data_IF_142323158160
#
_entry.id   IF_142323158160
#
_cell.length_a   1.000
_cell.length_b   1.000
_cell.length_c   1.000
_cell.angle_alpha   90.00
_cell.angle_beta   90.00
_cell.angle_gamma   90.00
#
_symmetry.space_group_name_H-M   'P 1'
#
loop_
_entity.id
_entity.type
_entity.pdbx_description
1 polymer ?
#
# COMPACT_ATOMS: atom_id res chain seq x y z
N UNK A 1 -31.19 11.71 26.40
CA UNK A 1 -29.32 12.49 26.81
C UNK A 1 -28.67 11.60 25.79
N UNK A 2 -28.15 12.07 25.01
CA UNK A 2 -26.65 11.23 24.18
C UNK A 2 -25.48 12.13 24.14
N UNK A 3 -24.90 12.07 24.98
CA UNK A 3 -23.38 13.00 25.91
C UNK A 3 -22.13 12.62 24.44
N UNK A 4 -22.56 13.23 23.60
CA UNK A 4 -21.45 12.52 22.33
C UNK A 4 -20.38 14.40 23.11
N UNK A 5 -19.29 13.34 23.33
CA UNK A 5 -18.52 14.65 24.21
C UNK A 5 -16.79 14.74 22.96
N UNK A 6 -17.49 15.32 22.13
CA UNK A 6 -16.45 15.43 20.11
C UNK A 6 -16.88 16.78 19.91
N UNK A 7 -16.68 18.14 20.78
CA UNK A 7 -17.60 19.49 20.51
C UNK A 7 -15.85 19.44 19.63
N UNK A 8 -15.91 19.19 18.39
CA UNK A 8 -14.63 20.10 17.53
C UNK A 8 -15.14 20.51 16.18
N UNK A 9 -14.73 21.87 16.29
CA UNK A 9 -15.31 22.34 15.03
C UNK A 9 -14.56 21.75 13.47
N UNK A 10 -13.29 20.91 13.61
CA UNK A 10 -12.95 20.51 12.45
C UNK A 10 -13.89 19.27 11.55
N UNK A 11 -13.78 20.03 10.54
CA UNK A 11 -15.04 19.14 9.08
C UNK A 11 -14.66 17.56 9.22
N UNK A 12 -15.52 16.87 9.98
CA UNK A 12 -15.60 15.13 9.42
C UNK A 12 -15.01 14.73 8.25
N UNK A 13 -13.88 14.34 7.84
CA UNK A 13 -13.19 14.11 6.51
C UNK A 13 -13.86 12.80 6.20
N UNK A 14 -15.29 12.47 5.24
CA UNK A 14 -15.59 11.67 4.31
C UNK A 14 -14.54 10.83 4.12
N UNK A 15 -13.79 10.07 4.98
CA UNK A 15 -13.11 8.50 3.93
C UNK A 15 -14.51 7.95 4.16
N UNK A 16 -14.69 7.33 2.83
CA UNK A 16 -15.51 6.09 2.48
C UNK A 16 -15.18 5.04 3.11
N UNK A 17 -16.00 4.04 2.74
CA UNK A 17 -16.10 2.91 3.78
C UNK A 17 -14.72 1.93 3.26
N UNK A 18 -13.69 1.79 3.89
CA UNK A 18 -12.18 1.28 3.91
C UNK A 18 -12.68 -0.01 3.69
N UNK A 19 -13.28 -0.85 4.62
CA UNK A 19 -13.81 -2.22 4.12
C UNK A 19 -13.95 -2.42 3.37
N UNK A 20 -15.25 -1.69 2.85
CA UNK A 20 -15.70 -2.18 1.60
C UNK A 20 -14.72 -1.79 0.25
N UNK A 21 -13.70 -0.73 0.16
CA UNK A 21 -12.87 -0.75 -0.68
C UNK A 21 -11.96 -2.18 -0.53
N UNK A 22 -11.78 -2.85 0.64
CA UNK A 22 -10.72 -3.84 0.72
C UNK A 22 -11.50 -4.89 0.30
N UNK A 23 -12.60 -5.17 0.41
CA UNK A 23 -13.66 -6.23 0.23
C UNK A 23 -14.13 -6.74 -1.48
N UNK A 24 -13.79 -5.21 -2.10
CA UNK A 24 -14.19 -5.21 -3.50
C UNK A 24 -12.45 -5.70 -4.08
N UNK A 25 -11.47 -5.66 -3.52
CA UNK A 25 -9.94 -6.37 -3.74
C UNK A 25 -10.23 -8.05 -4.73
N UNK A 26 -9.58 -8.06 -5.72
CA UNK A 26 -9.38 -9.62 -6.19
C UNK A 26 -8.55 -10.38 -5.08
N UNK A 27 -9.09 -11.55 -4.96
CA UNK A 27 -8.46 -12.70 -4.06
C UNK A 27 -6.57 -12.46 -3.84
N UNK A 28 -5.98 -12.44 -5.38
CA UNK A 28 -4.26 -12.39 -5.79
C UNK A 28 -3.91 -10.86 -5.07
N UNK A 29 -4.62 -9.56 -5.22
CA UNK A 29 -4.36 -8.66 -4.49
C UNK A 29 -4.64 -8.20 -3.17
N UNK A 30 -5.20 -9.16 -2.60
CA UNK A 30 -5.93 -9.18 -1.15
C UNK A 30 -4.19 -9.93 -0.38
N UNK A 31 -4.09 -11.16 -0.97
CA UNK A 31 -2.79 -11.82 -0.69
C UNK A 31 -1.53 -10.97 -0.69
N UNK A 32 -1.15 -10.25 -1.87
CA UNK A 32 -0.70 -8.99 -1.63
C UNK A 32 -0.42 -8.19 -0.90
N UNK A 33 -1.41 -7.75 -0.75
CA UNK A 33 -1.69 -6.66 0.41
C UNK A 33 -1.50 -7.39 1.92
N UNK A 34 -1.79 -8.30 2.40
CA UNK A 34 -1.77 -9.38 3.84
C UNK A 34 -0.07 -9.29 3.81
N UNK A 35 0.67 -9.47 2.88
CA UNK A 35 2.17 -9.69 2.98
C UNK A 35 2.93 -8.20 2.67
N UNK A 36 2.28 -7.34 2.36
CA UNK A 36 3.15 -6.39 2.19
C UNK A 36 3.43 -5.59 3.78
N UNK A 37 4.89 -4.82 3.11
CA UNK A 37 5.15 -4.23 4.41
C UNK A 37 4.72 -2.88 4.72
N UNK A 38 4.55 -1.55 3.38
CA UNK A 38 4.51 -0.41 4.14
C UNK A 38 2.74 -0.53 4.42
N UNK A 39 1.95 0.24 4.97
CA UNK A 39 0.61 0.71 5.36
C UNK A 39 -0.46 0.97 4.29
N UNK A 40 -0.76 0.43 3.49
CA UNK A 40 -0.94 1.00 2.17
C UNK A 40 -2.77 1.09 2.21
N UNK A 41 -3.32 1.78 1.36
CA UNK A 41 -4.42 2.18 1.80
C UNK A 41 -5.20 1.31 0.54
N UNK A 42 -6.29 0.35 0.33
CA UNK A 42 -6.31 -0.46 -0.53
C UNK A 42 -7.14 0.58 -1.97
N UNK A 43 -7.54 1.51 -1.95
CA UNK A 43 -7.55 2.56 -3.17
C UNK A 43 -6.56 2.74 -3.68
N UNK A 44 -5.04 3.11 -3.39
CA UNK A 44 -4.11 3.36 -4.01
C UNK A 44 -3.33 2.38 -4.35
N UNK A 45 -3.41 0.91 -3.99
CA UNK A 45 -3.08 -0.71 -4.59
C UNK A 45 -4.22 -0.90 -5.82
N UNK A 46 -4.92 -0.43 -5.31
CA UNK A 46 -6.24 -1.01 -6.69
C UNK A 46 -5.90 -0.23 -7.95
N UNK A 47 -5.77 1.68 -7.45
CA UNK A 47 -4.90 1.85 -8.87
C UNK A 47 -3.85 1.39 -9.70
N UNK A 48 -2.71 1.01 -8.37
CA UNK A 48 -1.91 0.75 -9.18
C UNK A 48 -1.67 -0.42 -9.54
N UNK A 49 -2.59 -1.33 -9.06
CA UNK A 49 -2.72 -2.59 -9.90
C UNK A 49 -3.26 -2.64 -11.04
N UNK A 50 -4.58 -1.45 -11.50
CA UNK A 50 -5.20 -1.42 -12.26
C UNK A 50 -4.35 -0.61 -13.77
N UNK A 51 -3.70 0.23 -13.22
CA UNK A 51 -2.43 0.50 -14.36
C UNK A 51 -1.42 -0.47 -14.61
N UNK A 52 -1.24 -1.29 -13.78
CA UNK A 52 -0.18 -2.34 -14.32
C UNK A 52 -0.58 -3.20 -15.17
N UNK A 53 -1.92 -3.58 -14.51
CA UNK A 53 -2.95 -4.68 -15.42
C UNK A 53 -2.90 -4.54 -16.54
N UNK A 54 -3.20 -2.84 -16.92
CA UNK A 54 -3.65 -2.55 -18.38
C UNK A 54 -2.10 -2.44 -19.18
N UNK A 55 -1.05 -2.05 -18.32
CA UNK A 55 0.46 -2.15 -19.37
C UNK A 55 0.57 -4.11 -19.33
N UNK A 56 0.86 -4.92 -18.47
CA UNK A 56 0.63 -6.17 -18.64
C UNK A 56 -0.34 -6.95 -19.33
N UNK A 57 -0.81 -6.24 -20.60
CA UNK A 57 -2.10 -6.60 -21.22
C UNK A 57 -2.92 -8.00 -20.59
N UNK A 58 -3.84 -7.56 -18.83
CA UNK A 58 -3.74 -8.74 -18.10
C UNK A 58 -2.96 -9.53 -17.57
N UNK A 59 -2.12 -10.16 -17.54
CA UNK A 59 -1.09 -10.59 -16.57
C UNK A 59 -0.89 -10.07 -15.43
N UNK A 60 -1.59 -10.72 -14.33
CA UNK A 60 -1.59 -10.84 -13.14
C UNK A 60 -0.02 -10.97 -12.59
N UNK A 61 0.45 -11.37 -12.47
CA UNK A 61 1.93 -11.98 -12.24
C UNK A 61 2.65 -10.85 -12.42
N UNK A 62 2.90 -10.56 -13.65
CA UNK A 62 3.05 -9.14 -13.86
C UNK A 62 3.23 -7.75 -13.46
N UNK A 63 1.74 -7.32 -13.25
CA UNK A 63 1.53 -7.23 -12.13
C UNK A 63 1.65 -6.62 -10.78
N UNK A 64 1.44 -7.84 -10.33
CA UNK A 64 1.84 -7.99 -8.99
C UNK A 64 3.53 -8.03 -8.72
N UNK A 65 4.27 -8.25 -9.45
CA UNK A 65 5.78 -7.97 -9.65
C UNK A 65 6.17 -6.52 -9.40
N UNK A 66 5.21 -5.53 -10.30
CA UNK A 66 5.62 -4.12 -10.40
C UNK A 66 4.54 -3.28 -9.26
N UNK A 67 3.98 -4.24 -8.30
CA UNK A 67 3.28 -3.44 -7.45
C UNK A 67 4.47 -3.58 -6.51
N UNK A 68 4.96 -4.48 -6.33
CA UNK A 68 6.30 -5.03 -5.63
C UNK A 68 7.27 -3.99 -5.58
N UNK A 69 7.74 -4.02 -7.10
CA UNK A 69 9.04 -2.58 -6.98
C UNK A 69 8.43 -1.29 -6.98
N UNK A 70 6.94 -0.49 -6.64
CA UNK A 70 6.62 0.61 -6.61
C UNK A 70 6.43 0.57 -4.69
N UNK A 71 6.01 -0.53 -4.30
CA UNK A 71 6.44 -0.60 -2.64
C UNK A 71 7.75 -0.60 -2.52
N UNK A 72 9.01 -1.09 -2.67
CA UNK A 72 10.50 -0.98 -2.28
C UNK A 72 10.58 0.57 -3.11
N UNK A 73 10.50 0.94 -3.79
CA UNK A 73 10.92 2.35 -4.15
C UNK A 73 10.28 3.47 -3.04
N UNK A 74 9.21 2.99 -2.46
CA UNK A 74 8.49 3.57 -1.43
C UNK A 74 9.47 3.61 -0.30
N UNK A 75 9.56 2.26 0.35
CA UNK A 75 10.10 1.96 1.31
C UNK A 75 11.68 2.28 1.39
N UNK A 76 12.18 2.29 -0.07
CA UNK A 76 13.53 3.12 0.02
C UNK A 76 13.44 4.49 0.44
N UNK A 77 12.54 5.48 -0.17
CA UNK A 77 13.07 6.58 -0.01
C UNK A 77 11.98 6.98 1.60
N UNK A 78 11.46 6.57 1.80
CA UNK A 78 10.66 6.81 3.03
C UNK A 78 12.04 6.32 4.42
N UNK A 79 12.73 5.41 3.87
CA UNK A 79 13.67 5.05 5.07
C UNK A 79 14.88 5.73 5.11
N UNK A 80 15.26 6.46 3.36
CA UNK A 80 16.05 7.49 3.33
C UNK A 80 15.72 8.54 4.21
N UNK A 81 14.19 8.91 4.14
CA UNK A 81 13.78 10.34 5.02
C UNK A 81 14.03 10.18 6.18
N UNK A 82 13.78 8.99 7.04
CA UNK A 82 13.11 8.81 8.24
C UNK A 82 15.06 8.47 8.66
N UNK A 83 15.84 8.04 8.68
CA UNK A 83 17.19 7.23 9.00
C UNK A 83 18.23 8.12 8.13
N UNK A 84 17.77 8.81 7.19
CA UNK A 84 19.00 9.24 6.43
C UNK A 84 20.27 8.80 5.68
N UNK A 85 19.78 7.44 5.32
CA UNK A 85 20.68 6.81 4.62
C UNK A 85 20.86 5.64 5.44
N UNK A 86 21.40 5.50 6.89
CA UNK A 86 21.83 4.99 7.77
C UNK A 86 21.24 3.91 8.06
N UNK A 87 20.21 3.26 7.14
CA UNK A 87 19.57 1.95 7.83
C UNK A 87 19.75 0.96 7.04
N UNK A 88 19.95 -0.11 7.28
CA UNK A 88 20.28 -1.70 6.84
C UNK A 88 19.69 -1.84 5.71
N UNK A 89 18.19 -1.75 5.50
CA UNK A 89 17.51 -1.94 4.59
C UNK A 89 18.13 -1.35 3.27
N UNK A 90 18.44 0.11 3.35
CA UNK A 90 19.36 0.43 1.85
C UNK A 90 20.75 -0.11 1.67
N UNK A 91 21.56 -0.84 2.50
CA UNK A 91 22.48 -1.41 2.17
C UNK A 91 22.10 -2.98 1.79
N UNK A 92 20.96 -3.89 2.16
CA UNK A 92 20.72 -5.04 1.98
C UNK A 92 20.39 -5.28 0.46
N UNK A 93 21.68 -6.50 0.19
CA UNK A 93 20.90 -7.13 -1.34
C UNK A 93 19.68 -7.28 -1.65
N UNK A 94 19.45 -6.56 -3.16
CA UNK A 94 18.05 -6.71 -3.95
C UNK A 94 17.42 -7.64 -4.01
N UNK A 95 18.03 -9.12 -3.16
CA UNK A 95 17.71 -10.66 -2.97
C UNK A 95 17.26 -11.09 -1.93
N UNK A 96 17.11 -10.21 -1.10
CA UNK A 96 16.61 -11.07 0.39
C UNK A 96 15.07 -10.23 0.41
N UNK A 97 14.39 -11.00 -0.61
CA UNK A 97 12.81 -11.12 -0.35
C UNK A 97 11.63 -11.79 0.96
N UNK A 98 11.80 -11.40 2.31
CA UNK A 98 11.36 -12.00 3.46
C UNK A 98 10.52 -13.28 3.04
N UNK A 99 10.95 -14.39 3.15
CA UNK A 99 10.08 -15.72 2.98
C UNK A 99 8.78 -16.33 3.45
#
# INVERSE_FOLDING_TARGET
>A
MSTRNCKTSLKRRNRGNPMRSYDALPADLRHWLAAAVLPWSAASVQKVWQRALKACRGDRAAALARLSDVERRLLERDVARIWCGSHPYLSAPRDQAPT
#
